data_IF_592420829932
#
_entry.id   IF_592420829932
#
_cell.length_a   1.000
_cell.length_b   1.000
_cell.length_c   1.000
_cell.angle_alpha   90.00
_cell.angle_beta   90.00
_cell.angle_gamma   90.00
#
_symmetry.space_group_name_H-M   'P 1'
#
loop_
_entity.id
_entity.type
_entity.pdbx_description
1 polymer ?
#
# COMPACT_ATOMS: atom_id res chain seq x y z
N UNK A 1 2.84 -18.18 -1.10
CA UNK A 1 2.99 -18.45 -2.44
C UNK A 1 3.31 -19.99 -2.59
N UNK A 2 3.54 -20.32 -4.06
CA UNK A 2 4.00 -21.24 -4.61
C UNK A 2 4.83 -20.98 -5.11
N UNK A 3 6.28 -21.59 -5.16
CA UNK A 3 7.65 -21.78 -5.54
C UNK A 3 8.00 -22.99 -6.60
N UNK A 4 7.79 -22.99 -7.81
CA UNK A 4 8.45 -24.04 -8.73
C UNK A 4 9.33 -24.01 -9.82
N UNK A 5 10.85 -24.53 -9.29
CA UNK A 5 11.95 -24.53 -9.68
C UNK A 5 11.84 -25.19 -10.92
N UNK A 6 12.24 -24.94 -12.20
CA UNK A 6 12.35 -25.16 -13.06
C UNK A 6 13.81 -25.11 -13.93
N UNK A 7 14.60 -25.61 -14.64
CA UNK A 7 15.86 -25.09 -15.52
C UNK A 7 15.05 -24.34 -17.12
N UNK A 8 15.44 -22.95 -16.75
CA UNK A 8 15.03 -21.78 -18.17
C UNK A 8 15.10 -22.82 -19.29
N UNK A 9 16.20 -23.80 -19.28
CA UNK A 9 16.57 -24.13 -20.77
C UNK A 9 15.62 -25.34 -21.20
N UNK A 10 16.16 -26.39 -20.04
CA UNK A 10 15.51 -27.60 -20.60
C UNK A 10 13.85 -28.29 -19.78
N UNK A 11 13.51 -27.10 -19.07
CA UNK A 11 12.45 -27.12 -18.55
C UNK A 11 12.00 -28.01 -17.27
N UNK A 12 13.01 -29.07 -16.95
CA UNK A 12 13.64 -29.71 -16.22
C UNK A 12 12.97 -29.56 -14.52
N UNK A 13 12.53 -29.74 -14.01
CA UNK A 13 12.07 -30.15 -12.77
C UNK A 13 13.56 -29.75 -11.88
N UNK A 14 13.59 -29.07 -10.78
CA UNK A 14 14.71 -28.99 -9.72
C UNK A 14 14.67 -29.73 -8.81
N UNK A 15 14.89 -30.90 -8.03
CA UNK A 15 14.38 -31.26 -6.88
C UNK A 15 15.49 -31.16 -5.67
N UNK A 16 15.71 -30.57 -4.46
CA UNK A 16 16.44 -30.27 -3.30
C UNK A 16 17.16 -28.53 -3.85
N UNK A 17 16.67 -27.77 -4.70
CA UNK A 17 16.89 -26.42 -4.91
C UNK A 17 16.74 -25.75 -3.63
N UNK A 18 17.98 -25.19 -2.85
CA UNK A 18 17.73 -24.55 -2.21
C UNK A 18 17.09 -22.98 -2.65
N UNK A 19 16.23 -22.30 -2.00
CA UNK A 19 14.95 -21.42 -2.51
C UNK A 19 15.89 -20.35 -0.89
N UNK A 20 15.45 -19.00 -1.80
CA UNK A 20 15.74 -17.82 -0.44
C UNK A 20 14.51 -16.92 -0.87
N UNK A 21 13.30 -16.38 -0.16
CA UNK A 21 12.76 -15.03 0.06
C UNK A 21 13.54 -13.94 0.09
N UNK A 22 13.27 -12.91 -0.67
CA UNK A 22 14.03 -11.70 0.48
C UNK A 22 12.88 -10.35 -0.09
N UNK A 23 13.43 -9.57 1.04
CA UNK A 23 12.44 -7.99 0.51
C UNK A 23 13.94 -7.17 0.40
N UNK A 24 14.32 -6.62 -0.78
CA UNK A 24 15.13 -6.03 -1.04
C UNK A 24 14.19 -4.42 -1.13
N UNK A 25 14.73 -3.21 -0.23
CA UNK A 25 14.63 -1.90 0.24
C UNK A 25 15.57 -0.81 -0.45
N UNK A 26 14.88 -0.65 -1.49
CA UNK A 26 15.88 0.25 -1.83
C UNK A 26 17.08 1.40 -1.06
N UNK A 27 18.45 0.88 -0.75
CA UNK A 27 19.28 2.07 0.28
C UNK A 27 19.42 1.12 1.30
N UNK A 28 18.66 -0.06 1.83
CA UNK A 28 18.94 -0.60 3.26
C UNK A 28 19.12 -2.15 2.89
N UNK A 29 19.56 -2.80 4.09
CA UNK A 29 19.65 -4.17 3.78
C UNK A 29 18.71 -5.12 3.53
N UNK A 30 19.27 -5.91 2.35
CA UNK A 30 18.09 -7.60 2.19
C UNK A 30 17.69 -8.48 3.04
N UNK A 31 16.32 -7.97 3.45
CA UNK A 31 15.44 -9.08 4.76
C UNK A 31 15.04 -10.55 4.03
N UNK A 32 16.16 -11.26 4.41
CA UNK A 32 15.13 -12.76 4.13
C UNK A 32 14.40 -12.82 4.96
N UNK A 33 12.85 -13.39 3.92
CA UNK A 33 11.65 -13.25 4.20
C UNK A 33 11.43 -15.15 4.72
N UNK A 34 12.46 -15.95 3.82
CA UNK A 34 11.98 -17.34 3.67
C UNK A 34 13.40 -18.21 3.42
N UNK A 35 13.67 -19.04 3.71
CA UNK A 35 14.02 -19.90 3.44
C UNK A 35 13.70 -21.20 3.46
N UNK A 36 14.09 -22.17 2.28
CA UNK A 36 13.67 -23.66 1.95
C UNK A 36 13.83 -24.39 0.76
N UNK A 37 13.49 -25.47 0.96
CA UNK A 37 14.11 -26.38 -0.20
C UNK A 37 12.86 -27.19 -1.18
N UNK A 38 13.24 -27.26 -2.34
CA UNK A 38 12.40 -27.86 -2.98
C UNK A 38 12.07 -29.20 -2.79
N UNK A 39 10.92 -30.07 -3.15
CA UNK A 39 10.80 -31.09 -3.23
C UNK A 39 11.37 -31.69 -4.16
N UNK A 40 10.44 -33.26 -4.17
CA UNK A 40 10.75 -34.26 -5.86
C UNK A 40 10.35 -33.69 -6.77
N UNK A 41 9.07 -32.96 -6.32
CA UNK A 41 8.85 -32.02 -7.62
C UNK A 41 9.03 -30.56 -8.07
N UNK A 42 9.77 -30.12 -7.56
CA UNK A 42 10.37 -28.78 -7.86
C UNK A 42 9.72 -27.97 -7.02
N UNK A 43 8.84 -28.80 -5.96
CA UNK A 43 7.41 -27.55 -5.23
C UNK A 43 8.29 -27.13 -4.43
N UNK A 44 7.62 -25.70 -3.49
CA UNK A 44 8.26 -25.23 -2.15
C UNK A 44 7.26 -24.35 -2.07
N UNK A 45 5.94 -24.52 -1.19
CA UNK A 45 5.03 -23.55 -0.38
C UNK A 45 5.93 -22.57 0.36
N UNK A 46 5.61 -21.24 -0.02
CA UNK A 46 6.57 -20.59 0.72
C UNK A 46 5.26 -19.61 1.42
N UNK A 47 5.71 -19.89 2.75
CA UNK A 47 4.76 -18.76 4.07
C UNK A 47 5.97 -17.89 4.75
N UNK A 48 5.84 -16.45 4.63
CA UNK A 48 6.39 -15.39 5.48
C UNK A 48 5.23 -14.46 5.79
N UNK A 49 5.79 -13.77 6.89
CA UNK A 49 4.86 -12.55 7.49
C UNK A 49 5.43 -11.52 6.92
N UNK A 50 4.66 -10.55 6.37
CA UNK A 50 5.69 -9.21 5.53
C UNK A 50 5.63 -8.42 6.30
N UNK A 51 6.67 -7.65 5.97
CA UNK A 51 6.95 -6.80 7.38
C UNK A 51 6.26 -5.77 7.97
N UNK A 52 5.93 -4.89 8.86
CA UNK A 52 5.18 -4.07 9.02
C UNK A 52 5.51 -3.01 7.97
N UNK A 53 5.05 -2.19 7.41
CA UNK A 53 5.09 -1.23 6.26
C UNK A 53 5.32 -0.19 7.01
N UNK A 54 5.21 0.42 8.24
CA UNK A 54 5.66 1.59 8.99
C UNK A 54 7.19 1.34 9.53
N UNK A 55 7.97 0.27 9.16
CA UNK A 55 8.96 -0.14 9.49
C UNK A 55 9.92 -0.11 8.58
N UNK A 56 9.46 0.31 7.50
CA UNK A 56 9.98 0.18 5.79
C UNK A 56 10.27 2.12 5.64
N UNK A 57 11.60 2.36 5.39
CA UNK A 57 11.90 3.51 4.61
C UNK A 57 11.53 3.94 4.03
N UNK A 58 11.37 2.84 2.73
CA UNK A 58 10.65 2.96 1.70
C UNK A 58 9.19 2.27 1.11
N UNK A 59 8.09 2.67 1.16
CA UNK A 59 6.93 1.52 0.77
C UNK A 59 7.52 0.63 -0.65
N UNK A 60 7.86 1.03 -1.40
CA UNK A 60 8.03 0.33 -2.75
C UNK A 60 9.36 -0.12 -2.30
N UNK A 61 8.82 -1.57 -2.62
CA UNK A 61 10.18 -2.92 -2.47
C UNK A 61 10.13 -3.56 -3.45
N UNK A 62 11.22 -4.24 -3.40
CA UNK A 62 11.57 -5.72 -4.87
C UNK A 62 11.58 -6.76 -3.75
N UNK A 63 10.60 -7.57 -4.00
CA UNK A 63 10.60 -9.65 -3.77
C UNK A 63 11.56 -9.70 -4.72
N UNK A 64 12.77 -10.75 -3.96
CA UNK A 64 13.09 -11.29 -4.70
C UNK A 64 13.21 -12.73 -4.69
N UNK A 65 13.01 -14.15 -5.50
CA UNK A 65 13.31 -14.77 -5.20
C UNK A 65 14.66 -15.56 -5.50
N UNK A 66 15.26 -16.14 -5.14
CA UNK A 66 16.86 -16.65 -5.46
C UNK A 66 16.56 -18.30 -5.37
N UNK A 67 17.22 -19.27 -6.18
CA UNK A 67 16.86 -20.37 -6.34
C UNK A 67 18.28 -20.96 -6.67
N UNK A 68 19.02 -21.31 -5.59
CA UNK A 68 20.61 -22.42 -6.01
C UNK A 68 20.26 -23.87 -6.76
N UNK A 69 20.92 -23.92 -7.47
CA UNK A 69 20.76 -25.24 -8.25
C UNK A 69 21.85 -25.73 -8.25
N UNK A 70 22.15 -27.04 -9.17
CA UNK A 70 23.36 -27.21 -9.60
C UNK A 70 23.47 -26.67 -11.24
N UNK A 71 22.70 -25.87 -11.59
CA UNK A 71 23.11 -25.57 -13.01
C UNK A 71 23.45 -23.98 -12.67
N UNK A 72 23.21 -23.42 -11.74
CA UNK A 72 24.00 -21.97 -10.99
C UNK A 72 22.20 -21.49 -10.18
N UNK A 73 22.51 -19.97 -9.95
CA UNK A 73 21.88 -19.40 -9.46
C UNK A 73 20.90 -18.64 -10.57
N UNK A 74 19.23 -18.89 -9.68
CA UNK A 74 18.50 -18.10 -10.43
C UNK A 74 17.93 -17.25 -9.78
N UNK A 75 17.27 -16.23 -9.98
CA UNK A 75 16.69 -14.73 -9.43
C UNK A 75 15.55 -14.70 -10.33
N UNK A 76 14.45 -14.68 -9.47
CA UNK A 76 13.03 -13.53 -9.89
C UNK A 76 12.67 -12.56 -8.97
N UNK A 77 13.01 -11.24 -9.39
CA UNK A 77 12.70 -9.87 -9.02
C UNK A 77 11.18 -9.54 -9.51
N UNK A 78 10.43 -8.94 -8.68
CA UNK A 78 9.08 -8.54 -8.95
C UNK A 78 8.87 -7.16 -7.75
N UNK A 79 8.66 -6.09 -8.26
CA UNK A 79 8.24 -5.10 -7.41
C UNK A 79 7.01 -4.95 -6.34
N UNK A 80 6.76 -4.50 -5.53
CA UNK A 80 6.03 -4.55 -4.43
C UNK A 80 5.78 -3.59 -3.95
N UNK A 81 4.30 -3.16 -3.28
CA UNK A 81 4.35 -2.00 -2.21
C UNK A 81 4.02 -2.88 -0.74
N UNK A 82 4.61 -2.04 -0.11
CA UNK A 82 4.29 -2.90 1.26
C UNK A 82 4.51 -1.62 2.14
N UNK A 83 3.06 -1.15 1.93
CA UNK A 83 2.61 0.05 3.28
C UNK A 83 1.15 0.01 3.59
N UNK A 84 0.97 0.92 4.40
CA UNK A 84 -0.74 0.75 4.37
C UNK A 84 -1.32 1.31 3.59
N UNK A 85 -2.22 0.67 2.74
CA UNK A 85 -3.33 1.59 2.18
C UNK A 85 -4.42 1.30 2.71
N UNK A 86 -4.98 2.76 2.14
CA UNK A 86 -6.61 3.02 2.56
C UNK A 86 -7.60 3.02 1.45
N UNK A 87 -8.87 2.24 1.49
CA UNK A 87 -10.06 2.84 0.75
C UNK A 87 -10.59 3.78 1.47
N UNK A 88 -11.06 5.23 1.17
CA UNK A 88 -11.39 6.31 1.23
C UNK A 88 -12.41 6.75 1.03
N UNK A 89 -13.55 7.07 1.39
CA UNK A 89 -14.78 7.38 0.78
C UNK A 89 -15.02 9.02 1.85
N UNK A 90 -15.38 10.04 0.23
CA UNK A 90 -15.63 11.44 1.07
C UNK A 90 -16.83 11.46 0.56
N UNK A 91 -17.87 12.02 1.71
CA UNK A 91 -18.96 12.89 1.50
C UNK A 91 -19.28 14.06 1.55
N UNK A 92 -20.17 14.67 1.34
CA UNK A 92 -20.77 15.92 1.72
C UNK A 92 -22.47 15.80 1.99
N UNK A 93 -22.97 16.53 2.88
CA UNK A 93 -24.50 16.41 3.28
C UNK A 93 -25.27 17.03 1.79
N UNK A 94 -24.99 17.29 1.21
CA UNK A 94 -25.66 18.32 0.07
C UNK A 94 -24.80 18.03 -1.54
N UNK A 95 -25.89 17.54 -2.28
CA UNK A 95 -24.98 17.29 -3.79
C UNK A 95 -24.60 18.97 -4.53
N UNK A 96 -25.45 20.17 -4.08
CA UNK A 96 -25.46 21.50 -4.30
C UNK A 96 -25.54 22.38 -3.35
N UNK A 97 -24.49 23.49 -3.31
CA UNK A 97 -24.43 24.83 -2.27
C UNK A 97 -24.75 25.70 -3.01
N UNK A 98 -25.59 26.74 -2.24
CA UNK A 98 -25.38 27.97 -2.56
C UNK A 98 -24.31 28.88 -1.69
N UNK A 99 -23.85 30.21 -2.57
CA UNK A 99 -23.10 31.04 -1.44
C UNK A 99 -23.46 31.19 -0.06
N UNK A 100 -22.35 31.49 0.68
CA UNK A 100 -22.84 31.62 1.96
C UNK A 100 -23.62 30.35 3.38
N UNK A 101 -23.63 29.34 2.25
CA UNK A 101 -23.65 27.42 2.62
C UNK A 101 -22.24 27.33 3.31
N UNK A 102 -22.70 26.73 5.02
CA UNK A 102 -21.86 25.82 5.06
C UNK A 102 -22.08 24.53 4.19
N UNK A 103 -20.39 24.00 3.73
CA UNK A 103 -19.89 22.33 3.24
C UNK A 103 -19.66 21.84 4.44
N UNK A 104 -20.48 20.81 4.54
CA UNK A 104 -20.25 19.47 6.02
C UNK A 104 -19.57 18.26 4.91
N UNK A 105 -18.13 18.50 5.51
CA UNK A 105 -17.40 17.35 4.67
C UNK A 105 -17.17 16.11 5.82
N UNK A 106 -16.89 14.75 5.13
CA UNK A 106 -16.63 13.61 5.33
C UNK A 106 -15.98 12.83 5.61
N UNK A 107 -14.82 12.47 5.72
CA UNK A 107 -13.68 11.97 5.38
C UNK A 107 -13.96 10.19 6.51
N UNK A 108 -14.15 9.30 5.73
CA UNK A 108 -13.77 7.68 6.10
C UNK A 108 -12.51 7.00 5.09
N UNK A 109 -12.07 6.72 5.90
CA UNK A 109 -10.16 5.94 6.00
C UNK A 109 -10.78 4.36 6.57
N UNK A 110 -10.45 3.47 5.53
CA UNK A 110 -10.37 1.66 6.04
C UNK A 110 -9.34 1.49 5.39
N UNK A 111 -8.36 0.43 5.93
CA UNK A 111 -7.28 -0.46 5.58
C UNK A 111 -7.66 -1.14 4.72
N UNK A 112 -7.30 -1.30 3.59
CA UNK A 112 -7.62 -1.76 2.10
C UNK A 112 -8.10 -3.43 1.78
N UNK A 113 -6.68 -4.10 3.01
CA UNK A 113 -7.37 -5.50 3.13
C UNK A 113 -7.56 -6.02 4.13
N UNK A 114 -7.86 -5.46 5.58
CA UNK A 114 -8.91 -5.93 7.09
C UNK A 114 -10.05 -5.15 6.66
N UNK A 115 -10.31 -3.94 5.96
CA UNK A 115 -11.54 -3.05 6.56
C UNK A 115 -10.90 -2.66 7.51
N UNK A 116 -10.25 -2.37 8.88
CA UNK A 116 -10.34 -1.63 10.19
C UNK A 116 -10.47 -0.34 9.67
N UNK A 117 -10.58 0.14 10.72
CA UNK A 117 -10.80 1.73 10.65
C UNK A 117 -9.39 2.44 10.81
N UNK A 118 -8.71 3.51 10.07
CA UNK A 118 -7.61 3.87 10.07
C UNK A 118 -7.70 4.84 11.20
N UNK A 119 -7.76 4.78 12.50
CA UNK A 119 -7.85 5.11 14.20
C UNK A 119 -6.69 6.11 13.87
N UNK A 120 -6.62 7.16 14.78
CA UNK A 120 -5.41 8.59 14.78
C UNK A 120 -4.71 8.57 13.70
N UNK A 121 -5.04 8.39 12.33
CA UNK A 121 -3.96 9.00 11.38
C UNK A 121 -4.81 10.00 10.92
N UNK A 122 -3.77 10.54 10.52
CA UNK A 122 -3.36 11.99 9.57
C UNK A 122 -4.45 11.91 8.81
N UNK A 123 -5.73 12.33 8.30
CA UNK A 123 -6.09 12.83 7.14
C UNK A 123 -6.34 14.29 6.51
N UNK A 124 -5.54 14.59 5.44
CA UNK A 124 -5.90 16.12 5.03
C UNK A 124 -7.02 16.52 4.30
N UNK A 125 -7.78 16.88 4.50
CA UNK A 125 -9.37 17.49 3.83
C UNK A 125 -8.88 18.69 2.98
N UNK A 126 -9.29 18.66 1.98
CA UNK A 126 -9.46 19.66 0.65
C UNK A 126 -10.22 20.50 0.10
N UNK A 127 -11.04 21.51 -0.39
CA UNK A 127 -12.02 21.88 -1.00
C UNK A 127 -10.46 22.63 -1.81
N UNK A 128 -11.32 22.65 -3.31
CA UNK A 128 -10.58 23.51 -4.18
C UNK A 128 -11.65 24.05 -5.06
N UNK A 129 -11.75 25.36 -5.94
CA UNK A 129 -12.18 25.82 -6.91
C UNK A 129 -12.11 24.62 -8.30
N UNK A 130 -12.97 25.35 -9.42
CA UNK A 130 -12.80 24.81 -10.56
C UNK A 130 -11.81 24.76 -11.51
N UNK A 131 -11.17 26.01 -10.93
CA UNK A 131 -9.46 25.96 -11.27
C UNK A 131 -8.23 25.13 -10.69
N UNK A 132 -9.10 25.12 -9.48
CA UNK A 132 -8.09 23.84 -8.41
C UNK A 132 -7.17 24.69 -7.63
N UNK A 133 -7.71 26.24 -7.15
CA UNK A 133 -6.79 26.75 -5.93
C UNK A 133 -7.68 26.34 -5.19
N UNK A 134 -6.95 26.09 -3.85
CA UNK A 134 -6.90 25.41 -2.42
C UNK A 134 -7.68 26.78 -1.85
N UNK A 135 -9.25 26.36 -1.74
CA UNK A 135 -9.87 27.38 -0.51
C UNK A 135 -10.15 26.54 0.60
N UNK A 136 -9.66 25.44 1.08
CA UNK A 136 -9.80 24.89 2.47
C UNK A 136 -8.74 23.91 2.74
N UNK A 137 -7.55 23.81 3.10
CA UNK A 137 -6.52 22.38 3.45
C UNK A 137 -6.59 22.62 4.95
N UNK A 138 -7.13 21.41 5.35
CA UNK A 138 -7.19 21.09 6.92
C UNK A 138 -6.77 19.48 7.00
N UNK A 139 -5.37 19.60 8.13
CA UNK A 139 -5.05 17.90 8.65
C UNK A 139 -6.01 17.85 9.50
N UNK A 140 -6.67 16.85 10.04
CA UNK A 140 -7.11 16.11 10.97
C UNK A 140 -7.11 14.62 11.36
N UNK A 141 -7.11 14.42 12.84
CA UNK A 141 -6.51 12.94 13.04
C UNK A 141 -8.22 12.21 12.97
N UNK A 142 -8.05 11.03 12.32
CA UNK A 142 -9.16 10.20 12.25
C UNK A 142 -9.48 9.79 13.79
N UNK A 143 -11.16 9.67 13.90
CA UNK A 143 -11.96 9.07 15.18
C UNK A 143 -11.73 7.28 15.25
N UNK A 144 -11.66 7.04 15.90
CA UNK A 144 -11.77 5.31 16.56
C UNK A 144 -11.94 4.42 15.38
N UNK A 145 -13.48 5.26 14.13
CA UNK A 145 -14.04 4.78 13.33
C UNK A 145 -13.56 5.02 11.98
N UNK A 146 -12.42 5.57 12.13
CA UNK A 146 -11.99 6.21 10.88
C UNK A 146 -12.15 7.45 10.34
N UNK A 147 -13.03 7.89 10.91
CA UNK A 147 -14.16 8.78 10.30
C UNK A 147 -13.05 10.61 10.75
N UNK A 148 -12.90 11.52 9.46
CA UNK A 148 -12.35 12.93 9.72
C UNK A 148 -13.81 13.81 9.27
N UNK A 149 -13.61 15.16 10.27
CA UNK A 149 -15.36 15.71 9.25
C UNK A 149 -14.51 17.27 9.38
N UNK A 150 -15.11 18.28 8.46
CA UNK A 150 -14.52 19.50 8.47
C UNK A 150 -15.98 20.22 7.71
N UNK A 151 -15.94 21.34 8.12
CA UNK A 151 -16.56 22.44 7.97
C UNK A 151 -16.01 23.34 7.04
N UNK A 152 -16.69 23.87 5.89
CA UNK A 152 -16.13 25.11 5.16
C UNK A 152 -17.56 25.64 4.36
N UNK A 153 -17.35 27.50 5.05
CA UNK A 153 -18.27 27.80 4.72
C UNK A 153 -17.77 28.45 2.84
N UNK A 154 -18.58 28.54 1.99
CA UNK A 154 -18.59 28.95 0.65
C UNK A 154 -18.79 30.17 0.46
N UNK A 155 -17.88 31.04 0.10
CA UNK A 155 -17.79 32.46 0.03
C UNK A 155 -18.62 32.93 -0.95
N UNK A 156 -19.05 33.98 -0.91
CA UNK A 156 -19.95 34.89 -2.06
C UNK A 156 -19.17 35.17 -2.99
N UNK A 157 -20.39 35.35 -3.96
CA UNK A 157 -19.22 35.90 -5.44
C UNK A 157 -18.89 37.13 -5.06
N UNK A 158 -17.50 37.08 -4.79
CA UNK A 158 -17.20 38.61 -4.98
C UNK A 158 -16.20 38.87 -3.87
N UNK A 159 -16.08 37.50 -3.00
CA UNK A 159 -14.91 37.33 -2.00
C UNK A 159 -13.42 37.58 -1.83
N UNK A 160 -12.94 37.28 -3.58
CA UNK A 160 -12.00 36.95 -4.05
C UNK A 160 -11.43 38.37 -4.31
N UNK A 161 -10.63 39.38 -3.45
CA UNK A 161 -9.52 40.21 -3.67
C UNK A 161 -8.47 39.83 -2.75
#
# INVERSE_FOLDING_TARGET
MLVQVRSPYSQQIQPNARVKVLLNTPGATEQVLFTGQTDAQGLLPVNFTVPPGDELADPNQTLMVVADTNEGQFQLQQEVYVGRVYNLLVSTDKPVYQPGQTIHLRGLALESTALRAAQAQTMTLTVADPEGNKLLQQALLTSQFGIAAADFVLGQPGDQR
#
